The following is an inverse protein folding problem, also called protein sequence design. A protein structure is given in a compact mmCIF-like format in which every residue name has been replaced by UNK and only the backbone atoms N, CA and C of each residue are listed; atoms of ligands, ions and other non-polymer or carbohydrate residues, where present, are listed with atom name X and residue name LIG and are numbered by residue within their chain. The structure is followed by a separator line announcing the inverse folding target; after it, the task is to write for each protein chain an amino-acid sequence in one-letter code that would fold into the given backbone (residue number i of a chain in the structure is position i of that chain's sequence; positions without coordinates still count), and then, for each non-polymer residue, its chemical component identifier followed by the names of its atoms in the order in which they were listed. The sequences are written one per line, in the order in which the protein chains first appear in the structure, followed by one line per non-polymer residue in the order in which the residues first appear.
data_IF_044350837053
#
_entry.id   IF_044350837053
#
_cell.length_a   1.000
_cell.length_b   1.000
_cell.length_c   1.000
_cell.angle_alpha   90.00
_cell.angle_beta   90.00
_cell.angle_gamma   90.00
#
_symmetry.space_group_name_H-M   'P 1'
#
loop_
_entity.id
_entity.type
_entity.pdbx_description
1 polymer ?
#
# COMPACT_ATOMS: atom_id res chain seq x y z
N UNK A 1 25.37 0.43 3.90
CA UNK A 1 25.07 -1.01 4.55
C UNK A 1 23.71 -0.36 5.26
N UNK A 2 23.07 0.26 5.88
CA UNK A 2 22.09 0.92 6.49
C UNK A 2 21.21 1.73 5.12
N UNK A 3 21.48 2.26 4.57
CA UNK A 3 20.36 2.83 3.26
C UNK A 3 20.40 2.01 2.06
N UNK A 4 21.25 0.98 2.07
CA UNK A 4 20.78 0.05 1.01
C UNK A 4 19.24 -1.08 1.66
N UNK A 5 19.34 -0.86 2.79
CA UNK A 5 18.53 -2.06 3.96
C UNK A 5 16.74 -1.00 3.80
N UNK A 6 16.80 0.36 4.17
CA UNK A 6 16.17 1.35 4.16
C UNK A 6 15.52 1.40 2.84
N UNK A 7 15.88 0.90 1.91
CA UNK A 7 16.00 1.35 0.28
C UNK A 7 15.09 -0.10 0.26
N UNK A 8 15.83 -0.99 0.44
CA UNK A 8 14.74 -2.65 0.31
C UNK A 8 13.87 -2.63 0.77
N UNK A 9 13.75 -2.37 1.99
CA UNK A 9 12.42 -1.95 2.83
C UNK A 9 11.02 -0.97 2.14
N UNK A 10 11.47 -0.08 1.42
CA UNK A 10 10.85 1.06 0.91
C UNK A 10 10.36 0.29 -0.35
N UNK A 11 11.16 -0.45 -1.16
CA UNK A 11 10.59 -0.93 -2.26
C UNK A 11 9.63 -2.21 -2.27
N UNK A 12 10.11 -3.42 -1.39
CA UNK A 12 9.13 -3.79 -0.28
C UNK A 12 7.67 -3.56 -0.44
N UNK A 13 8.06 -2.17 0.52
CA UNK A 13 6.10 -1.64 0.83
C UNK A 13 5.54 -1.42 -0.41
N UNK A 14 6.53 -0.59 -1.14
CA UNK A 14 5.47 0.46 -2.60
C UNK A 14 4.92 -0.87 -3.23
N UNK A 15 5.73 -2.60 -3.60
CA UNK A 15 5.52 -3.40 -4.70
C UNK A 15 4.34 -4.45 -3.77
N UNK A 16 4.29 -3.82 -2.62
CA UNK A 16 3.09 -4.70 -1.79
C UNK A 16 1.58 -3.98 -1.89
N UNK A 17 1.98 -2.61 -1.73
CA UNK A 17 0.60 -1.18 -2.34
C UNK A 17 0.52 -1.44 -3.09
N UNK A 18 1.14 -1.71 -4.34
CA UNK A 18 0.89 -1.57 -5.41
C UNK A 18 0.22 -3.15 -5.90
N UNK A 19 0.25 -4.07 -5.39
CA UNK A 19 -0.52 -5.34 -6.13
C UNK A 19 -1.39 -5.48 -4.99
N UNK A 20 -1.22 -5.38 -3.44
CA UNK A 20 -2.99 -5.38 -2.68
C UNK A 20 -4.32 -4.04 -3.40
N UNK A 21 -3.75 -3.00 -3.60
CA UNK A 21 -4.55 -1.91 -4.00
C UNK A 21 -4.78 -2.05 -5.57
N UNK A 22 -3.92 -2.60 -7.00
CA UNK A 22 -4.39 -3.31 -7.58
C UNK A 22 -5.94 -3.92 -7.73
N UNK A 23 -5.18 -5.20 -7.03
CA UNK A 23 -6.37 -6.01 -6.74
C UNK A 23 -7.50 -5.90 -6.52
N UNK A 24 -7.58 -4.59 -5.18
CA UNK A 24 -8.91 -4.07 -5.05
C UNK A 24 -9.60 -2.99 -5.65
N UNK A 25 -8.62 -2.18 -6.45
CA UNK A 25 -9.47 -1.16 -7.02
C UNK A 25 -9.84 -1.33 -8.71
N UNK A 26 -8.53 -2.11 -9.49
CA UNK A 26 -8.90 -2.22 -10.08
C UNK A 26 -9.53 -3.68 -10.85
N UNK A 27 -10.70 -3.44 -11.40
CA UNK A 27 -11.67 -5.09 -11.55
C UNK A 27 -11.80 -5.28 -12.84
N UNK A 28 -11.09 -4.51 -14.06
CA UNK A 28 -11.71 -4.91 -15.25
C UNK A 28 -10.13 -3.70 -15.94
N UNK A 29 -10.29 -3.55 -17.43
CA UNK A 29 -9.07 -3.43 -18.01
C UNK A 29 -9.02 -1.59 -18.25
N UNK A 30 -7.79 -1.09 -17.05
CA UNK A 30 -8.34 0.49 -17.16
C UNK A 30 -8.25 1.09 -19.14
N UNK A 31 -8.68 2.35 -19.15
CA UNK A 31 -8.24 3.23 -19.80
C UNK A 31 -7.17 3.31 -19.93
N UNK A 32 -6.72 4.49 -20.97
CA UNK A 32 -5.41 4.93 -21.23
C UNK A 32 -5.25 5.96 -19.67
N UNK A 33 -6.01 6.26 -19.19
CA UNK A 33 -5.58 6.89 -17.40
C UNK A 33 -6.82 6.11 -16.62
N UNK A 34 -6.71 6.38 -15.18
CA UNK A 34 -7.35 5.59 -14.67
C UNK A 34 -8.52 6.56 -14.41
N UNK A 35 -9.85 6.13 -13.97
CA UNK A 35 -11.03 7.06 -13.85
C UNK A 35 -11.02 7.58 -12.73
N UNK A 36 -12.09 8.59 -12.10
CA UNK A 36 -11.79 9.57 -10.63
C UNK A 36 -11.98 8.13 -10.02
N UNK A 37 -12.64 7.43 -10.26
CA UNK A 37 -13.32 6.31 -8.84
C UNK A 37 -11.91 5.60 -8.74
N UNK A 38 -11.51 5.11 -9.79
CA UNK A 38 -9.84 3.92 -9.44
C UNK A 38 -8.85 5.07 -8.79
N UNK A 39 -8.67 5.95 -9.16
CA UNK A 39 -7.86 7.07 -8.39
C UNK A 39 -8.40 7.34 -7.18
N UNK A 40 -9.64 7.73 -6.61
CA UNK A 40 -9.96 7.46 -5.18
C UNK A 40 -9.87 6.46 -4.51
N UNK A 41 -10.06 5.40 -5.14
CA UNK A 41 -9.99 3.93 -4.63
C UNK A 41 -8.69 3.65 -4.34
N UNK A 42 -7.43 4.32 -5.30
CA UNK A 42 -6.06 3.38 -4.72
C UNK A 42 -5.78 4.79 -3.71
N UNK A 43 -5.65 5.97 -4.14
CA UNK A 43 -5.28 6.82 -2.59
C UNK A 43 -6.17 6.00 -1.29
N UNK A 44 -7.26 5.68 -1.46
CA UNK A 44 -8.05 5.48 -0.07
C UNK A 44 -7.44 3.81 0.13
N UNK A 45 -7.04 3.43 -0.63
CA UNK A 45 -6.55 1.87 -0.42
C UNK A 45 -5.06 2.19 0.34
N UNK A 46 -3.98 2.82 -0.65
CA UNK A 46 -2.75 3.12 -0.15
C UNK A 46 -2.66 3.33 1.24
N UNK A 47 -3.41 4.75 1.76
CA UNK A 47 -3.46 5.48 2.76
C UNK A 47 -4.27 4.06 3.69
N UNK A 48 -5.39 3.50 3.78
CA UNK A 48 -5.63 2.42 4.83
C UNK A 48 -4.40 1.43 4.71
N UNK A 49 -4.32 0.98 4.32
CA UNK A 49 -3.36 0.10 4.35
C UNK A 49 -2.24 0.01 5.43
N UNK A 50 -1.72 1.37 4.85
CA UNK A 50 -0.24 1.92 6.01
C UNK A 50 -1.16 2.38 7.39
N UNK A 51 -2.06 2.91 7.16
CA UNK A 51 -2.60 3.06 8.67
C UNK A 51 -3.17 1.97 9.68
N UNK A 52 -3.38 1.27 8.79
CA UNK A 52 -3.98 -0.38 9.44
C UNK A 52 -2.76 -1.31 9.78
N UNK A 53 -1.64 -0.94 8.64
CA UNK A 53 -0.31 -2.18 8.99
C UNK A 53 0.28 -1.22 10.46
N UNK A 54 -0.04 -0.02 10.40
CA UNK A 54 0.65 1.31 12.40
C UNK A 54 0.09 0.64 12.80
N UNK A 55 -1.30 0.68 13.08
CA UNK A 55 -1.89 -0.15 14.34
C UNK A 55 -1.75 -1.10 14.55
N UNK A 56 -1.69 -2.03 13.71
CA UNK A 56 -1.52 -3.62 14.00
C UNK A 56 0.02 -3.55 14.19
N UNK A 57 0.81 -3.11 14.06
CA UNK A 57 2.27 -3.28 14.96
C UNK A 57 2.63 -2.08 16.10
N UNK A 58 1.34 -1.14 16.17
CA UNK A 58 1.38 -0.96 17.54
C UNK A 58 0.61 -2.13 18.66
N UNK A 59 0.14 -2.48 17.76
CA UNK A 59 -0.19 -3.65 19.02
C UNK A 59 0.40 -4.62 19.17
N UNK A 60 0.76 -5.34 18.31
CA UNK A 60 2.42 -6.52 18.54
C UNK A 60 3.25 -6.37 19.64
N UNK A 61 3.70 -4.35 19.51
CA UNK A 61 4.69 -3.93 20.49
C UNK A 61 4.15 -3.57 21.92
N UNK A 62 2.56 -3.72 22.37
CA UNK A 62 2.11 -3.64 22.95
C UNK A 62 1.88 -5.16 23.68
N UNK A 63 1.73 -5.72 23.45
CA UNK A 63 1.75 -7.30 23.76
C UNK A 63 3.24 -7.90 24.20
N UNK A 64 4.48 -7.12 23.99
CA UNK A 64 6.01 -7.62 24.38
C UNK A 64 5.65 -6.86 26.04
#
# INVERSE_FOLDING_TARGET
MQQEKERAMINEMVAKLTTVCWDKCITGTPGSKFSSSEQTCLQNCARRYLDMSALIMKRFQNMQ
#
